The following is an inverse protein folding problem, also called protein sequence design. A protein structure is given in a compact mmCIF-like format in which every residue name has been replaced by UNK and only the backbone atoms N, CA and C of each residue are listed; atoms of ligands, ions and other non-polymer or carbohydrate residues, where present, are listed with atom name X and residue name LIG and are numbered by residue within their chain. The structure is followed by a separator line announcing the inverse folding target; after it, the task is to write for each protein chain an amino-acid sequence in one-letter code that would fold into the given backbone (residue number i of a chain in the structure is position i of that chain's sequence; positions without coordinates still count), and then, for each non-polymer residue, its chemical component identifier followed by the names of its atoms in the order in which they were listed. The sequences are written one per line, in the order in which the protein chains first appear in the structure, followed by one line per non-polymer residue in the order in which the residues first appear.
data_IF_255689358907
#
_entry.id   IF_255689358907
#
_cell.length_a   1.000
_cell.length_b   1.000
_cell.length_c   1.000
_cell.angle_alpha   90.00
_cell.angle_beta   90.00
_cell.angle_gamma   90.00
#
_symmetry.space_group_name_H-M   'P 1'
#
loop_
_entity.id
_entity.type
_entity.pdbx_description
1 polymer ?
#
# COMPACT_ATOMS: atom_id res chain seq x y z
N UNK A 1 -11.84 21.65 -0.68
CA UNK A 1 -11.11 22.09 -1.66
C UNK A 1 -10.12 21.57 -2.08
N UNK A 2 -10.01 21.26 -3.46
CA UNK A 2 -8.48 20.39 -4.00
C UNK A 2 -7.59 21.18 -3.68
N UNK A 3 -6.19 20.74 -3.05
CA UNK A 3 -5.23 21.62 -3.01
C UNK A 3 -4.08 21.09 -4.61
N UNK A 4 -3.33 22.65 -4.62
CA UNK A 4 -2.48 22.49 -5.70
C UNK A 4 -1.29 22.37 -5.17
N UNK A 5 -0.13 21.33 -6.10
CA UNK A 5 1.31 21.47 -5.70
C UNK A 5 1.89 21.02 -6.66
N UNK A 6 3.01 20.96 -6.49
CA UNK A 6 4.29 20.62 -7.38
C UNK A 6 5.37 19.80 -6.80
N UNK A 7 5.96 18.91 -7.68
CA UNK A 7 6.94 18.26 -7.58
C UNK A 7 8.08 18.69 -8.14
N UNK A 8 9.70 18.51 -7.34
CA UNK A 8 10.33 18.78 -7.75
C UNK A 8 12.00 18.24 -7.07
N UNK A 9 12.65 18.14 -7.83
CA UNK A 9 14.14 17.86 -8.02
C UNK A 9 15.55 18.68 -8.33
N UNK A 10 16.58 17.86 -8.03
CA UNK A 10 17.39 18.96 -9.19
C UNK A 10 17.98 19.27 -10.34
N UNK A 11 16.80 18.31 -10.82
CA UNK A 11 16.13 18.90 -12.47
C UNK A 11 15.94 20.26 -12.72
N UNK A 12 15.13 20.70 -11.56
CA UNK A 12 14.38 22.28 -11.55
C UNK A 12 15.22 23.44 -11.06
N UNK A 13 16.28 23.08 -11.23
CA UNK A 13 17.59 24.41 -10.56
C UNK A 13 16.85 24.81 -9.32
N UNK A 14 17.45 25.91 -9.11
CA UNK A 14 17.45 26.83 -7.83
C UNK A 14 16.17 27.65 -7.39
N UNK A 15 15.42 27.12 -7.47
CA UNK A 15 13.91 27.31 -6.76
C UNK A 15 13.78 28.55 -6.21
N UNK A 16 13.24 30.26 -6.45
CA UNK A 16 12.57 30.56 -5.47
C UNK A 16 12.00 30.47 -4.80
N UNK A 17 11.37 29.96 -3.84
CA UNK A 17 10.13 29.90 -2.93
C UNK A 17 9.89 30.83 -2.16
N UNK A 18 10.53 32.03 -2.43
CA UNK A 18 9.79 33.02 -1.90
C UNK A 18 8.39 33.35 -3.21
N UNK A 19 8.70 33.06 -4.20
CA UNK A 19 7.93 33.26 -5.29
C UNK A 19 7.04 32.22 -5.43
N UNK A 20 7.03 31.06 -5.02
CA UNK A 20 6.44 29.72 -5.34
C UNK A 20 5.37 29.80 -4.27
N UNK A 21 5.61 30.06 -3.01
CA UNK A 21 5.14 29.81 -1.75
C UNK A 21 3.50 30.28 -1.61
N UNK A 22 2.91 31.02 -2.69
CA UNK A 22 2.01 31.68 -3.00
C UNK A 22 0.83 31.44 -3.77
N UNK A 23 1.72 30.54 -4.29
CA UNK A 23 0.66 29.33 -5.87
C UNK A 23 0.72 27.99 -5.99
N UNK A 24 0.90 27.77 -4.29
CA UNK A 24 0.70 26.21 -3.86
C UNK A 24 0.26 26.03 -2.96
N UNK A 25 -0.23 24.96 -2.82
CA UNK A 25 -0.49 24.86 -1.10
C UNK A 25 0.12 23.48 -0.43
N UNK A 26 1.30 22.74 -1.60
CA UNK A 26 1.92 21.87 -1.53
C UNK A 26 3.16 21.56 -1.85
N UNK A 27 4.29 20.92 -1.67
CA UNK A 27 5.15 20.41 -2.33
C UNK A 27 5.71 18.57 -2.54
N UNK A 28 6.10 17.89 -3.10
CA UNK A 28 6.77 16.85 -3.14
C UNK A 28 8.31 17.00 -3.94
N UNK A 29 8.93 16.43 -2.75
CA UNK A 29 10.73 16.23 -2.94
C UNK A 29 11.62 15.44 -3.21
N UNK A 30 12.03 15.53 -4.34
CA UNK A 30 12.89 13.83 -4.99
C UNK A 30 13.81 14.01 -3.57
N UNK A 31 14.10 13.19 -2.84
CA UNK A 31 15.02 12.75 -1.70
C UNK A 31 15.97 12.34 -2.32
N UNK A 32 15.87 11.04 -3.42
CA UNK A 32 17.25 11.04 -4.41
C UNK A 32 16.04 9.57 -5.36
N UNK A 33 17.19 8.79 -5.40
CA UNK A 33 17.06 7.38 -6.18
C UNK A 33 18.15 6.17 -5.09
N UNK A 34 17.14 5.37 -5.43
CA UNK A 34 17.67 3.81 -4.90
C UNK A 34 18.10 3.07 -5.68
N UNK A 35 18.74 2.12 -5.80
CA UNK A 35 19.63 1.53 -6.37
C UNK A 35 19.80 0.04 -5.91
N UNK A 36 20.04 -1.33 -6.82
CA UNK A 36 20.75 -2.14 -6.16
C UNK A 36 21.57 -2.55 -6.03
N UNK A 37 22.66 -1.34 -5.88
CA UNK A 37 24.10 -1.37 -5.54
C UNK A 37 24.17 -0.50 -4.37
N UNK A 38 23.63 1.00 -4.94
CA UNK A 38 24.16 2.02 -4.35
C UNK A 38 22.67 2.84 -4.32
N UNK A 39 22.70 3.50 -3.83
CA UNK A 39 21.75 4.76 -3.73
C UNK A 39 22.59 6.59 -3.11
N UNK A 40 21.88 7.69 -3.79
CA UNK A 40 22.36 8.56 -3.88
C UNK A 40 21.24 9.74 -3.90
N UNK A 41 21.63 10.93 -2.77
CA UNK A 41 20.71 12.04 -2.58
C UNK A 41 20.98 13.16 -3.58
N UNK A 42 19.07 13.43 -3.51
CA UNK A 42 19.13 14.36 -4.54
C UNK A 42 20.14 15.77 -3.81
N UNK A 43 20.94 16.35 -4.82
CA UNK A 43 21.25 17.59 -4.38
C UNK A 43 21.25 18.69 -4.05
N UNK A 44 19.89 18.98 -4.52
CA UNK A 44 18.71 19.98 -4.18
C UNK A 44 17.78 19.75 -2.82
N UNK A 45 17.98 18.38 -2.31
CA UNK A 45 16.82 18.12 -1.42
C UNK A 45 17.05 18.91 -0.01
N UNK A 46 18.33 19.12 0.63
CA UNK A 46 18.36 19.54 1.81
C UNK A 46 17.79 21.14 2.08
N UNK A 47 18.38 21.48 0.65
CA UNK A 47 18.04 23.44 0.30
C UNK A 47 16.05 23.43 0.14
N UNK A 48 15.97 22.38 -0.74
CA UNK A 48 14.39 22.58 -0.91
C UNK A 48 13.69 22.61 0.25
N UNK A 49 13.90 21.41 1.00
CA UNK A 49 13.54 21.10 2.30
C UNK A 49 13.48 22.05 3.56
N UNK A 50 14.46 22.10 3.43
CA UNK A 50 14.99 24.00 4.44
C UNK A 50 14.10 25.14 4.15
N UNK A 51 13.75 25.40 2.77
CA UNK A 51 13.02 26.58 2.12
C UNK A 51 11.79 26.13 2.43
N UNK A 52 10.97 25.14 2.01
CA UNK A 52 9.56 24.82 2.58
C UNK A 52 9.29 24.95 3.75
N UNK A 53 9.58 24.33 5.21
CA UNK A 53 9.35 24.47 6.37
C UNK A 53 9.97 25.60 6.45
N UNK A 54 10.93 26.61 6.40
CA UNK A 54 10.85 28.06 6.68
C UNK A 54 9.83 29.15 6.05
N UNK A 55 9.02 28.53 4.83
CA UNK A 55 7.79 29.14 4.80
C UNK A 55 6.65 28.63 4.57
N UNK A 56 6.63 27.51 5.70
CA UNK A 56 5.65 26.97 5.89
C UNK A 56 5.03 25.89 5.04
N UNK A 57 5.20 25.92 3.97
CA UNK A 57 4.54 24.89 2.88
C UNK A 57 4.84 23.36 3.12
N UNK A 58 3.54 22.34 3.52
CA UNK A 58 3.46 21.35 3.16
C UNK A 58 4.42 20.71 2.27
N UNK A 59 4.78 19.47 2.82
CA UNK A 59 5.91 19.08 2.00
C UNK A 59 5.80 17.11 2.25
N UNK A 60 5.55 16.58 1.44
CA UNK A 60 6.34 15.17 0.99
C UNK A 60 7.42 14.66 0.21
N UNK A 61 7.79 13.37 0.39
CA UNK A 61 8.99 13.29 -0.51
C UNK A 61 8.90 11.84 -1.17
N UNK A 62 9.41 12.16 -2.74
CA UNK A 62 9.33 10.76 -2.95
C UNK A 62 10.89 10.47 -3.69
N UNK A 63 11.07 9.24 -3.66
CA UNK A 63 12.17 8.26 -4.02
C UNK A 63 12.11 7.59 -5.64
N UNK A 64 13.10 7.88 -6.23
CA UNK A 64 13.14 7.06 -7.81
C UNK A 64 13.62 5.69 -7.19
N UNK A 65 13.44 4.69 -7.95
CA UNK A 65 13.15 3.06 -7.26
C UNK A 65 13.64 2.45 -8.85
N UNK A 66 15.47 1.83 -9.23
CA UNK A 66 16.05 1.00 -9.46
C UNK A 66 16.03 -0.10 -8.97
N UNK A 67 15.51 -0.23 -8.13
CA UNK A 67 16.06 -1.92 -7.25
C UNK A 67 15.18 -2.93 -7.60
N UNK A 68 15.59 -3.83 -7.69
CA UNK A 68 14.84 -5.21 -7.86
C UNK A 68 14.31 -6.57 -6.71
N UNK A 69 14.99 -6.30 -6.35
CA UNK A 69 15.24 -7.41 -5.10
C UNK A 69 14.48 -6.86 -3.68
N UNK A 70 13.58 -7.88 -3.15
CA UNK A 70 12.36 -7.28 -1.68
C UNK A 70 13.92 -7.05 -0.87
N UNK A 71 14.34 -7.74 -0.77
CA UNK A 71 15.74 -7.96 0.63
C UNK A 71 16.23 -6.52 0.96
N UNK A 72 16.46 -5.87 -0.76
CA UNK A 72 17.63 -4.63 -0.86
C UNK A 72 16.37 -3.21 -0.96
N UNK A 73 15.13 -3.25 -1.64
CA UNK A 73 14.47 -1.99 -1.43
C UNK A 73 13.48 -2.05 -0.05
N UNK A 74 14.04 -2.83 1.52
CA UNK A 74 13.57 -2.58 2.32
C UNK A 74 14.62 -1.59 3.19
N UNK A 75 16.17 -2.62 2.99
CA UNK A 75 17.21 -1.92 3.32
C UNK A 75 17.05 -0.09 2.58
N UNK A 76 17.00 -0.15 1.48
CA UNK A 76 16.29 1.19 1.06
C UNK A 76 15.52 2.05 1.77
N UNK A 77 14.28 1.42 2.39
CA UNK A 77 13.22 1.90 2.72
C UNK A 77 13.94 2.72 3.84
N UNK A 78 14.60 1.97 4.83
CA UNK A 78 15.43 2.73 6.27
C UNK A 78 16.34 3.31 5.78
N UNK A 79 17.07 3.35 4.93
CA UNK A 79 18.21 4.48 4.43
C UNK A 79 17.42 5.68 3.97
N UNK A 80 16.20 5.74 3.39
CA UNK A 80 15.23 6.88 3.11
C UNK A 80 14.66 7.46 4.43
N UNK A 81 14.26 6.82 5.43
CA UNK A 81 13.69 7.00 6.67
C UNK A 81 14.93 7.74 7.14
N UNK A 82 16.32 7.42 7.28
CA UNK A 82 17.52 7.81 7.98
C UNK A 82 17.92 9.13 7.72
N UNK A 83 17.54 9.43 6.19
CA UNK A 83 17.92 10.81 5.68
C UNK A 83 16.73 11.29 6.31
N UNK A 84 15.20 11.11 7.07
CA UNK A 84 14.30 12.24 7.25
C UNK A 84 14.39 11.94 8.94
N UNK A 85 15.24 11.19 9.28
CA UNK A 85 15.82 11.62 11.18
C UNK A 85 15.47 12.94 11.39
N UNK A 86 14.97 13.56 12.12
CA UNK A 86 14.78 14.77 12.90
C UNK A 86 14.12 15.87 11.73
N UNK A 87 13.45 15.43 10.41
CA UNK A 87 13.13 15.83 9.83
C UNK A 87 11.31 15.34 9.61
N UNK A 88 10.44 16.53 9.92
CA UNK A 88 8.83 16.15 9.72
C UNK A 88 8.36 16.62 8.13
N UNK A 89 7.58 15.39 7.94
CA UNK A 89 6.38 15.92 6.70
C UNK A 89 5.04 15.70 6.89
N UNK A 90 4.33 16.68 6.10
CA UNK A 90 3.03 16.66 5.87
C UNK A 90 2.17 15.77 5.03
N UNK A 91 3.20 15.54 4.60
CA UNK A 91 2.76 14.54 3.40
C UNK A 91 3.46 13.35 3.54
N UNK A 92 3.12 12.14 2.54
CA UNK A 92 3.82 10.58 2.60
C UNK A 92 4.87 10.87 1.92
N UNK A 93 5.36 9.34 2.12
CA UNK A 93 7.22 9.23 1.24
C UNK A 93 6.31 8.36 0.26
N UNK A 94 6.79 8.35 -0.86
CA UNK A 94 6.24 8.23 -2.27
C UNK A 94 7.31 6.99 -2.82
N UNK A 95 7.31 5.76 -2.80
CA UNK A 95 8.14 5.13 -4.24
C UNK A 95 7.61 5.09 -5.36
N UNK A 96 8.69 6.04 -6.23
CA UNK A 96 8.51 6.34 -7.92
C UNK A 96 8.72 5.03 -8.42
N UNK A 97 7.55 4.63 -9.12
CA UNK A 97 7.92 3.52 -10.01
C UNK A 97 7.39 3.03 -11.43
N UNK A 98 8.26 3.28 -11.92
CA UNK A 98 8.18 4.25 -13.41
C UNK A 98 9.66 3.39 -14.54
N UNK A 99 10.56 3.23 -14.15
CA UNK A 99 11.59 2.48 -14.37
C UNK A 99 11.54 1.75 -15.13
N UNK A 100 11.49 1.67 -16.52
CA UNK A 100 11.42 0.46 -17.75
C UNK A 100 11.96 -0.60 -17.41
N UNK A 101 13.20 -0.49 -16.55
CA UNK A 101 14.48 -2.03 -16.05
C UNK A 101 13.69 -2.59 -15.31
N UNK A 102 12.36 -1.92 -14.50
CA UNK A 102 12.19 -3.20 -13.78
C UNK A 102 10.66 -3.61 -14.26
N UNK A 103 10.41 -3.65 -15.66
CA UNK A 103 8.98 -4.14 -15.79
C UNK A 103 9.15 -5.56 -16.24
N UNK A 104 10.36 -6.24 -16.51
CA UNK A 104 10.90 -7.33 -16.61
C UNK A 104 10.49 -8.53 -15.05
N UNK A 105 10.34 -7.71 -13.96
CA UNK A 105 9.98 -8.50 -13.03
C UNK A 105 8.32 -9.06 -12.95
N UNK A 106 7.84 -8.10 -13.98
CA UNK A 106 5.98 -9.04 -13.38
C UNK A 106 5.54 -8.39 -12.46
N UNK A 107 3.96 -8.22 -12.73
CA UNK A 107 2.97 -7.54 -11.96
C UNK A 107 3.66 -7.79 -10.44
N UNK A 108 3.46 -9.11 -9.90
CA UNK A 108 3.08 -9.46 -8.52
C UNK A 108 4.24 -8.80 -7.77
N UNK A 109 5.67 -9.16 -8.85
CA UNK A 109 7.29 -8.57 -7.91
C UNK A 109 7.30 -7.17 -7.86
N UNK A 110 6.86 -6.65 -8.84
CA UNK A 110 6.43 -4.97 -8.86
C UNK A 110 5.76 -4.27 -7.56
N UNK A 111 4.52 -5.02 -7.54
CA UNK A 111 3.71 -4.89 -6.62
C UNK A 111 4.01 -5.19 -5.01
N UNK A 112 4.74 -6.20 -5.28
CA UNK A 112 5.80 -6.88 -3.70
C UNK A 112 6.23 -6.00 -2.89
N UNK A 113 7.72 -5.28 -4.25
CA UNK A 113 8.21 -4.22 -4.10
C UNK A 113 7.77 -3.12 -3.21
N UNK A 114 6.71 -2.46 -4.15
CA UNK A 114 6.11 -1.19 -3.04
C UNK A 114 5.57 -2.12 -1.63
N UNK A 115 5.01 -2.74 -1.54
CA UNK A 115 4.72 -3.35 0.11
C UNK A 115 5.83 -3.31 0.82
N UNK A 116 6.69 -4.03 0.16
CA UNK A 116 8.00 -3.78 1.13
C UNK A 116 8.55 -2.80 1.73
N UNK A 117 8.68 -2.21 0.31
CA UNK A 117 9.28 -0.40 0.86
C UNK A 117 8.64 0.63 2.00
N UNK A 118 6.92 0.17 1.77
CA UNK A 118 6.19 0.88 2.30
C UNK A 118 5.83 0.43 3.56
N UNK A 119 5.83 -0.62 3.63
CA UNK A 119 5.78 -1.49 5.34
C UNK A 119 6.99 -1.31 5.86
N UNK A 120 8.22 -0.83 5.71
CA UNK A 120 9.36 -0.78 6.61
C UNK A 120 8.91 1.16 6.74
N UNK A 121 8.66 1.50 5.79
CA UNK A 121 8.31 3.23 5.67
C UNK A 121 7.22 3.39 7.24
N UNK A 122 6.12 2.54 6.61
CA UNK A 122 5.18 3.05 8.22
C UNK A 122 5.71 2.73 9.12
N UNK A 123 6.32 1.44 9.17
CA UNK A 123 7.22 1.48 10.60
C UNK A 123 7.78 2.10 11.19
N UNK A 124 8.62 2.62 10.41
CA UNK A 124 8.79 4.32 10.62
C UNK A 124 8.25 5.10 11.55
N UNK A 125 6.95 5.14 11.23
CA UNK A 125 5.81 6.00 11.51
C UNK A 125 5.71 7.19 10.36
N UNK A 126 5.77 6.73 9.29
CA UNK A 126 5.48 7.79 8.09
C UNK A 126 4.45 7.20 7.44
N UNK A 127 3.40 7.88 6.84
CA UNK A 127 2.61 7.89 5.65
C UNK A 127 3.52 7.11 4.06
N UNK A 128 2.74 6.26 4.05
CA UNK A 128 3.47 5.92 2.57
C UNK A 128 2.78 5.68 1.39
N UNK A 129 3.25 6.09 0.13
CA UNK A 129 2.46 5.58 -1.10
C UNK A 129 3.59 5.53 -1.89
N UNK A 130 2.66 5.15 -3.69
CA UNK A 130 3.54 4.92 -4.46
C UNK A 130 3.18 5.95 -5.19
N UNK A 131 3.44 6.28 -6.47
CA UNK A 131 3.80 7.23 -7.70
C UNK A 131 4.25 6.15 -8.98
N UNK A 132 3.31 6.92 -9.31
CA UNK A 132 3.27 5.53 -10.82
C UNK A 132 2.37 6.58 -11.96
N UNK A 133 2.67 6.19 -12.96
CA UNK A 133 2.29 6.82 -14.70
C UNK A 133 0.90 5.34 -14.81
N UNK A 134 -0.12 6.41 -15.60
CA UNK A 134 -1.48 5.62 -15.41
C UNK A 134 -1.02 4.18 -16.27
N UNK A 135 -0.40 3.91 -17.00
CA UNK A 135 0.14 3.06 -18.15
C UNK A 135 0.79 1.62 -16.61
N UNK A 136 1.85 2.69 -15.59
CA UNK A 136 2.08 1.22 -15.04
C UNK A 136 1.55 0.59 -13.90
N UNK A 137 0.04 1.81 -13.25
CA UNK A 137 -0.97 1.38 -12.33
C UNK A 137 -1.81 0.51 -13.13
N UNK A 138 -2.36 0.51 -14.66
CA UNK A 138 -2.79 -0.43 -15.06
C UNK A 138 -2.39 -2.07 -15.62
N UNK A 139 -0.77 -1.68 -16.33
CA UNK A 139 -0.70 -2.83 -16.55
C UNK A 139 0.96 -3.66 -15.25
N UNK A 140 1.49 -3.04 -14.47
CA UNK A 140 2.50 -3.46 -13.80
C UNK A 140 2.65 -3.08 -12.80
N UNK A 141 1.25 -2.82 -12.20
CA UNK A 141 0.82 -2.81 -11.32
C UNK A 141 -0.14 -3.32 -10.52
N UNK A 142 -0.24 -4.12 -9.44
CA UNK A 142 -1.47 -4.19 -8.24
C UNK A 142 -2.65 -3.30 -8.17
N UNK A 143 -3.04 -2.41 -8.59
CA UNK A 143 -3.80 -1.25 -8.69
C UNK A 143 -4.57 -1.47 -7.42
N UNK A 144 -5.31 -2.43 -7.42
CA UNK A 144 -6.54 -2.24 -6.16
C UNK A 144 -5.73 -3.18 -4.49
N UNK A 145 -4.67 -3.50 -4.77
CA UNK A 145 -4.01 -4.01 -3.70
C UNK A 145 -3.30 -2.61 -3.23
N UNK A 146 -2.78 -1.80 -4.31
CA UNK A 146 -1.93 -0.57 -3.48
C UNK A 146 -3.21 0.25 -3.02
N UNK A 147 -3.97 1.13 -3.86
CA UNK A 147 -5.39 1.20 -3.38
C UNK A 147 -5.99 0.89 -2.41
N UNK A 148 -5.89 0.21 -1.89
CA UNK A 148 -6.65 -0.62 -0.42
C UNK A 148 -5.56 -0.29 0.67
N UNK A 149 -4.17 -0.09 0.80
CA UNK A 149 -3.36 0.12 1.72
C UNK A 149 -2.32 1.28 1.71
N UNK A 150 -1.97 1.73 0.81
CA UNK A 150 -1.32 2.97 0.65
C UNK A 150 -1.90 4.12 -0.19
N UNK A 151 -1.32 5.62 0.24
CA UNK A 151 -1.40 6.58 -0.68
C UNK A 151 -1.37 6.77 -2.21
N UNK A 152 -2.02 7.21 -3.32
CA UNK A 152 -1.48 6.77 -4.64
C UNK A 152 -1.57 8.32 -4.78
N UNK A 153 -0.04 8.30 -6.04
CA UNK A 153 -0.06 9.77 -6.93
C UNK A 153 0.24 8.95 -8.46
N UNK A 154 -0.49 9.44 -9.02
CA UNK A 154 -0.86 8.92 -10.25
C UNK A 154 -0.42 10.44 -11.68
N UNK A 155 0.63 9.87 -12.21
CA UNK A 155 0.46 10.69 -13.25
C UNK A 155 -0.13 10.09 -14.40
N UNK A 156 -1.14 11.10 -15.11
CA UNK A 156 -1.68 11.01 -16.29
C UNK A 156 -1.75 12.37 -16.91
N UNK A 157 -1.06 12.82 -17.58
CA UNK A 157 -1.34 14.00 -18.55
C UNK A 157 -2.08 13.84 -19.89
N UNK A 158 -2.37 15.63 -19.86
CA UNK A 158 -3.89 15.79 -20.53
C UNK A 158 -5.20 15.63 -19.96
N UNK A 159 -5.18 15.29 -18.92
CA UNK A 159 -6.59 15.32 -18.29
C UNK A 159 -6.95 16.58 -17.43
N UNK A 160 -8.58 16.92 -17.99
CA UNK A 160 -8.89 18.47 -16.89
C UNK A 160 -8.71 17.78 -15.46
N UNK A 161 -7.92 17.80 -14.93
CA UNK A 161 -8.10 17.99 -13.52
C UNK A 161 -9.05 18.76 -12.74
N UNK A 162 -9.72 19.71 -13.48
CA UNK A 162 -11.27 19.96 -12.82
C UNK A 162 -12.65 19.14 -13.09
N UNK A 163 -12.26 18.18 -13.97
CA UNK A 163 -13.13 16.73 -13.69
C UNK A 163 -12.61 15.27 -13.98
N UNK A 164 -11.37 15.68 -12.76
CA UNK A 164 -10.95 14.07 -12.39
C UNK A 164 -11.52 13.69 -11.63
N UNK A 165 -12.21 12.70 -10.93
CA UNK A 165 -13.43 11.55 -10.46
C UNK A 165 -12.70 11.45 -9.33
N UNK A 166 -11.33 12.23 -8.81
CA UNK A 166 -10.45 11.44 -8.08
C UNK A 166 -9.98 9.91 -7.06
N UNK A 167 -9.96 9.20 -8.61
CA UNK A 167 -9.66 7.67 -8.05
C UNK A 167 -8.54 7.16 -7.74
N UNK A 168 -7.26 8.43 -7.75
CA UNK A 168 -6.34 8.43 -6.86
C UNK A 168 -6.38 9.59 -5.64
N UNK A 169 -5.23 9.84 -5.00
CA UNK A 169 -5.24 11.05 -4.08
C UNK A 169 -4.66 11.74 -4.54
N UNK A 170 -3.72 11.64 -5.67
CA UNK A 170 -2.90 13.26 -6.45
C UNK A 170 -2.49 12.69 -7.78
N UNK A 171 -3.19 13.37 -8.21
CA UNK A 171 -2.80 13.54 -9.91
C UNK A 171 -1.72 14.01 -10.04
N UNK A 172 -0.64 13.94 -11.20
CA UNK A 172 0.45 15.10 -11.57
C UNK A 172 -0.82 14.91 -13.16
N UNK A 173 -0.79 16.15 -13.40
CA UNK A 173 -1.69 16.40 -14.89
C UNK A 173 -1.17 17.23 -15.71
N UNK A 174 0.28 17.73 -16.31
CA UNK A 174 1.54 17.93 -16.51
C UNK A 174 2.88 18.44 -15.96
N UNK A 175 3.80 17.74 -16.95
CA UNK A 175 4.79 17.91 -16.90
C UNK A 175 5.62 19.35 -17.32
N UNK A 176 4.79 20.30 -17.60
CA UNK A 176 5.18 21.55 -18.79
C UNK A 176 4.20 22.43 -17.88
N UNK A 177 4.53 22.86 -16.40
CA UNK A 177 3.81 23.80 -16.06
C UNK A 177 4.49 24.76 -15.66
N UNK A 178 4.07 26.05 -15.41
CA UNK A 178 5.15 27.51 -14.87
C UNK A 178 4.59 27.93 -13.87
N UNK A 179 5.52 28.37 -13.23
CA UNK A 179 4.89 28.49 -11.46
C UNK A 179 6.25 29.65 -11.23
N UNK A 180 5.68 30.91 -10.78
CA UNK A 180 6.51 31.91 -10.69
C UNK A 180 7.55 31.22 -9.28
N UNK A 181 8.70 31.59 -10.20
CA UNK A 181 10.17 31.27 -9.14
C UNK A 181 10.39 29.65 -9.45
N UNK A 182 9.78 28.93 -10.64
CA UNK A 182 10.50 28.03 -11.04
C UNK A 182 11.13 28.57 -12.36
N UNK A 183 12.20 28.20 -12.61
CA UNK A 183 12.85 28.46 -14.18
C UNK A 183 12.69 27.23 -14.75
N UNK A 184 12.24 27.34 -16.18
CA UNK A 184 11.79 26.21 -17.07
C UNK A 184 10.49 25.36 -16.45
N UNK A 185 9.82 24.42 -16.93
CA UNK A 185 8.87 23.57 -17.08
C UNK A 185 9.00 23.14 -15.39
N UNK A 186 8.03 22.82 -14.93
CA UNK A 186 7.92 22.32 -13.29
C UNK A 186 6.39 21.06 -13.22
N UNK A 187 6.41 20.22 -12.86
CA UNK A 187 5.38 19.58 -12.65
C UNK A 187 4.21 19.23 -11.81
N UNK A 188 2.98 19.91 -12.21
CA UNK A 188 1.80 20.12 -11.44
C UNK A 188 1.12 19.12 -11.44
N UNK A 189 0.50 19.31 -9.79
CA UNK A 189 -0.15 18.46 -9.59
C UNK A 189 -1.39 19.26 -8.47
N UNK A 190 -2.35 18.12 -8.50
CA UNK A 190 -3.45 18.14 -7.70
C UNK A 190 -4.66 17.20 -6.87
N UNK A 191 -4.16 17.23 -5.37
CA UNK A 191 -4.76 16.54 -4.44
C UNK A 191 -6.18 16.91 -4.21
N UNK A 192 -6.57 15.17 -4.05
CA UNK A 192 -7.92 15.26 -4.34
C UNK A 192 -8.86 15.04 -2.75
N UNK A 193 -7.83 14.07 -2.02
CA UNK A 193 -7.63 13.40 -0.62
C UNK A 193 -7.36 14.35 0.03
N UNK A 194 -7.32 15.06 1.23
CA UNK A 194 -6.60 16.51 2.17
C UNK A 194 -6.02 15.31 3.25
N UNK A 195 -4.47 14.71 2.30
CA UNK A 195 -3.53 14.36 3.24
C UNK A 195 -3.32 14.90 4.43
N UNK A 196 -2.93 16.20 3.84
CA UNK A 196 -2.17 17.13 5.05
C UNK A 196 -3.35 16.87 6.16
N UNK A 197 -4.69 17.08 6.07
CA UNK A 197 -5.34 17.12 7.10
C UNK A 197 -5.26 16.21 7.63
N UNK A 198 -5.86 14.48 7.15
CA UNK A 198 -5.70 13.26 7.54
C UNK A 198 -4.37 12.86 8.40
N UNK A 199 -3.41 12.96 7.60
CA UNK A 199 -1.65 13.01 8.69
C UNK A 199 -2.02 13.67 10.11
N UNK A 200 -2.10 15.13 9.82
CA UNK A 200 -2.40 15.72 11.73
C UNK A 200 -3.25 15.18 11.95
N UNK A 201 -4.97 15.07 11.52
CA UNK A 201 -5.52 14.41 12.34
C UNK A 201 -4.97 12.90 13.05
N UNK A 202 -4.28 12.10 12.49
CA UNK A 202 -3.53 11.05 12.52
C UNK A 202 -2.72 11.31 13.60
N UNK A 203 -1.59 12.26 13.79
CA UNK A 203 -0.43 12.13 14.87
C UNK A 203 -1.20 12.85 16.08
N UNK A 204 -2.49 13.47 16.53
CA UNK A 204 -2.93 13.51 17.71
C UNK A 204 -4.20 12.74 18.13
N UNK A 205 -4.09 11.57 17.40
CA UNK A 205 -4.93 10.31 17.83
C UNK A 205 -3.97 9.45 18.42
N UNK A 206 -4.19 8.82 19.56
CA UNK A 206 -2.98 7.38 20.40
C UNK A 206 -2.60 6.21 18.97
N UNK A 207 -1.59 5.60 19.79
CA UNK A 207 -1.10 5.03 18.64
C UNK A 207 -2.10 3.60 18.05
N UNK A 208 -3.37 3.72 18.38
CA UNK A 208 -4.43 2.21 18.51
C UNK A 208 -4.80 2.35 17.05
N UNK A 209 -4.42 3.71 15.75
CA UNK A 209 -5.00 3.81 14.88
C UNK A 209 -4.61 3.08 13.54
N UNK A 210 -3.24 3.01 13.75
CA UNK A 210 -2.21 2.33 12.80
C UNK A 210 -2.15 0.50 12.65
N UNK A 211 -3.00 0.36 13.23
CA UNK A 211 -3.07 -1.85 13.84
C UNK A 211 -3.47 -1.97 11.98
N UNK A 212 -2.82 -2.80 11.92
CA UNK A 212 -3.68 -3.51 10.66
C UNK A 212 -4.73 -4.78 11.27
N UNK A 213 -6.36 -4.16 10.13
CA UNK A 213 -7.08 -5.38 10.89
C UNK A 213 -6.45 -6.30 11.21
N UNK A 214 -7.28 -6.71 12.61
CA UNK A 214 -7.29 -7.85 13.15
C UNK A 214 -7.15 -9.60 12.50
N UNK A 215 -8.47 -9.44 11.43
CA UNK A 215 -8.48 -10.73 10.31
C UNK A 215 -6.81 -10.44 9.60
N UNK A 216 -6.66 -9.44 9.53
CA UNK A 216 -5.39 -9.38 8.46
C UNK A 216 -3.76 -10.40 9.02
N UNK A 217 -3.94 -9.62 10.07
CA UNK A 217 -2.49 -10.31 11.13
C UNK A 217 -3.14 -11.70 11.67
N UNK A 218 -4.53 -12.08 11.84
CA UNK A 218 -4.80 -13.14 11.98
C UNK A 218 -4.18 -14.22 10.91
N UNK A 219 -4.37 -13.81 9.52
CA UNK A 219 -3.87 -14.33 7.96
C UNK A 219 -2.17 -14.53 7.85
N UNK A 220 -1.81 -13.61 8.54
CA UNK A 220 -0.35 -13.29 8.72
C UNK A 220 0.27 -14.45 9.66
N UNK A 221 -0.75 -14.36 10.70
CA UNK A 221 -0.13 -15.77 12.05
C UNK A 221 -0.24 -16.94 11.16
N UNK A 222 -1.08 -17.35 10.30
CA UNK A 222 -1.47 -18.19 9.54
C UNK A 222 -0.67 -18.77 8.70
N UNK A 223 0.06 -17.98 8.07
CA UNK A 223 1.25 -17.91 6.97
C UNK A 223 2.66 -17.85 7.63
N UNK A 224 2.92 -18.10 8.90
CA UNK A 224 3.88 -17.83 9.51
C UNK A 224 4.59 -17.05 9.87
N UNK A 225 4.15 -16.03 9.85
CA UNK A 225 5.29 -14.24 9.66
C UNK A 225 5.58 -14.42 11.40
N UNK A 226 4.36 -14.70 12.06
CA UNK A 226 4.79 -14.21 13.78
C UNK A 226 5.49 -15.57 14.05
N UNK A 227 6.03 -17.10 13.97
CA UNK A 227 6.24 -17.97 14.57
C UNK A 227 5.16 -18.40 15.15
N UNK A 228 5.85 -19.15 16.14
CA UNK A 228 5.03 -19.95 17.08
C UNK A 228 4.42 -19.81 18.69
N UNK A 229 3.58 -20.38 19.80
CA UNK A 229 4.01 -19.94 20.91
C UNK A 229 4.16 -18.91 21.50
N UNK A 230 5.28 -18.80 22.47
CA UNK A 230 5.26 -17.46 22.98
C UNK A 230 6.39 -16.70 22.25
N UNK A 231 6.96 -16.64 21.25
CA UNK A 231 7.46 -16.18 19.81
C UNK A 231 6.53 -15.43 19.46
N UNK A 232 5.31 -15.89 18.93
CA UNK A 232 4.08 -15.34 18.48
C UNK A 232 3.35 -14.18 19.38
N UNK A 233 3.41 -14.76 20.75
CA UNK A 233 2.47 -13.36 21.62
C UNK A 233 3.70 -12.21 21.60
N UNK A 234 4.99 -12.21 22.10
CA UNK A 234 6.04 -11.53 21.77
C UNK A 234 5.84 -10.58 20.86
N UNK A 235 5.68 -11.07 19.54
CA UNK A 235 5.74 -9.97 18.48
C UNK A 235 4.42 -9.49 18.16
N UNK A 236 3.70 -9.99 18.60
CA UNK A 236 2.24 -9.18 18.65
C UNK A 236 1.74 -8.37 19.31
N UNK A 237 2.65 -8.56 20.99
CA UNK A 237 2.36 -7.39 22.10
C UNK A 237 2.84 -6.30 21.51
N UNK A 238 4.52 -6.67 20.96
CA UNK A 238 5.21 -5.58 20.21
C UNK A 238 4.61 -4.69 19.40
N UNK A 239 3.94 -5.16 18.78
CA UNK A 239 3.14 -4.60 17.83
C UNK A 239 1.72 -3.83 17.96
N UNK A 240 1.70 -3.92 19.30
CA UNK A 240 0.35 -3.76 19.65
C UNK A 240 -0.71 -4.12 19.85
N UNK A 241 -0.87 -5.68 19.28
CA UNK A 241 -2.17 -6.31 19.23
C UNK A 241 -2.24 -7.31 20.85
N UNK A 242 -3.48 -7.26 21.31
CA UNK A 242 -3.99 -8.28 21.70
C UNK A 242 -3.86 -10.34 21.13
N UNK A 243 -3.03 -10.90 21.58
CA UNK A 243 -2.77 -11.88 21.30
C UNK A 243 -3.92 -12.92 21.56
N UNK A 244 -4.63 -12.82 22.40
CA UNK A 244 -6.12 -13.46 22.76
C UNK A 244 -7.29 -13.03 21.51
N UNK A 245 -7.09 -12.19 21.54
CA UNK A 245 -8.10 -11.59 19.94
C UNK A 245 -7.53 -12.05 18.94
N UNK A 246 -5.87 -11.92 18.46
CA UNK A 246 -5.52 -12.27 16.99
C UNK A 246 -5.81 -14.03 16.93
N UNK A 247 -5.72 -14.67 18.06
CA UNK A 247 -5.46 -15.74 18.22
C UNK A 247 -7.22 -16.97 17.92
N UNK A 248 -7.97 -15.90 18.67
CA UNK A 248 -9.47 -16.20 18.38
C UNK A 248 -9.95 -16.48 16.66
N UNK A 249 -9.31 -15.02 16.35
CA UNK A 249 -9.57 -14.98 14.74
C UNK A 249 -8.70 -15.65 13.78
N UNK A 250 -7.94 -16.42 14.57
CA UNK A 250 -6.54 -17.04 13.53
C UNK A 250 -7.98 -18.54 13.73
N UNK A 251 -7.93 -19.30 14.64
CA UNK A 251 -9.02 -20.21 14.97
C UNK A 251 -10.35 -20.59 14.07
N UNK A 252 -11.31 -18.71 14.24
CA UNK A 252 -12.11 -18.84 13.30
C UNK A 252 -11.85 -19.11 11.95
N UNK A 253 -10.98 -18.57 11.72
CA UNK A 253 -10.50 -18.37 9.85
C UNK A 253 -9.89 -20.18 9.88
N UNK A 254 -9.25 -20.85 10.46
CA UNK A 254 -8.89 -21.88 10.65
C UNK A 254 -10.20 -23.07 10.19
N UNK A 255 -10.82 -22.64 11.21
CA UNK A 255 -12.26 -23.62 11.36
C UNK A 255 -13.25 -23.25 10.54
N UNK A 256 -13.60 -22.28 9.79
CA UNK A 256 -13.79 -21.80 8.89
C UNK A 256 -13.42 -22.55 6.98
N UNK A 257 -12.18 -22.81 7.24
CA UNK A 257 -11.25 -23.42 6.00
C UNK A 257 -11.14 -24.86 6.05
N UNK A 258 -11.99 -25.46 7.56
CA UNK A 258 -11.85 -26.62 7.98
C UNK A 258 -13.04 -27.51 6.77
N UNK A 259 -12.39 -28.64 6.56
CA UNK A 259 -13.26 -29.58 5.39
C UNK A 259 -13.97 -30.45 6.14
N UNK A 260 -15.30 -30.22 6.17
CA UNK A 260 -15.79 -31.10 6.84
C UNK A 260 -16.03 -32.63 6.08
N UNK A 261 -15.65 -33.49 6.78
CA UNK A 261 -15.72 -34.90 5.85
C UNK A 261 -16.37 -35.48 6.21
N UNK A 262 -17.97 -35.70 5.81
CA UNK A 262 -18.65 -36.80 6.21
C UNK A 262 -18.54 -38.34 5.27
N UNK A 263 -18.58 -39.13 5.84
CA UNK A 263 -19.01 -40.91 5.80
C UNK A 263 -20.13 -40.84 5.50
N UNK A 264 -20.94 -41.25 4.32
CA UNK A 264 -22.07 -41.95 4.48
C UNK A 264 -22.58 -42.93 4.76
N UNK A 265 -23.40 -43.23 6.05
CA UNK A 265 -23.84 -44.64 6.50
C UNK A 265 -25.38 -45.17 5.41
N UNK A 266 -25.47 -46.57 6.03
CA UNK A 266 -26.51 -47.16 5.25
C UNK A 266 -27.97 -46.49 6.15
N UNK A 267 -29.22 -45.75 5.03
CA UNK A 267 -30.13 -45.32 4.98
C UNK A 267 -30.08 -43.56 4.73
N UNK A 268 -28.54 -42.86 4.51
CA UNK A 268 -28.45 -41.34 4.32
C UNK A 268 -28.95 -41.60 3.00
N UNK A 269 -29.48 -40.05 2.59
CA UNK A 269 -29.75 -39.76 1.69
C UNK A 269 -28.99 -37.58 1.56
N UNK A 270 -28.48 -37.63 0.13
CA UNK A 270 -27.78 -36.45 -0.10
C UNK A 270 -28.93 -35.01 0.58
N UNK A 271 -30.25 -35.29 0.04
CA UNK A 271 -31.12 -34.45 1.01
C UNK A 271 -30.81 -34.51 2.59
N UNK A 272 -30.63 -35.68 3.21
CA UNK A 272 -30.73 -35.23 4.53
C UNK A 272 -29.30 -34.90 5.53
N UNK A 273 -28.11 -35.23 4.19
CA UNK A 273 -26.84 -34.78 5.09
C UNK A 273 -26.78 -32.99 4.54
N UNK A 274 -27.45 -32.75 3.59
CA UNK A 274 -27.67 -31.44 3.40
C UNK A 274 -28.09 -30.39 4.42
N UNK A 275 -29.33 -31.55 4.93
CA UNK A 275 -29.89 -30.52 6.13
C UNK A 275 -29.41 -30.38 7.20
N UNK A 276 -28.81 -31.65 7.63
CA UNK A 276 -27.84 -31.81 8.99
C UNK A 276 -26.58 -30.96 8.97
N UNK A 277 -26.12 -30.43 8.45
CA UNK A 277 -24.97 -29.65 7.43
C UNK A 277 -25.56 -28.14 7.13
N UNK A 278 -26.81 -27.78 7.31
CA UNK A 278 -27.32 -26.64 6.94
C UNK A 278 -26.36 -26.26 5.16
N UNK A 279 -26.28 -26.70 4.32
CA UNK A 279 -26.26 -26.71 3.27
C UNK A 279 -27.42 -27.60 2.17
N UNK A 280 -26.86 -27.50 0.83
CA UNK A 280 -27.93 -27.46 -0.33
C UNK A 280 -27.32 -28.56 -1.15
N UNK A 281 -28.18 -29.46 -1.56
CA UNK A 281 -28.13 -30.78 -2.11
C UNK A 281 -27.01 -30.12 -3.67
N UNK A 282 -27.54 -29.10 -4.09
CA UNK A 282 -26.91 -29.04 -5.16
C UNK A 282 -25.58 -28.41 -5.12
N UNK A 283 -24.94 -27.60 -3.69
CA UNK A 283 -23.56 -27.16 -3.43
C UNK A 283 -23.25 -29.08 -2.95
N UNK A 284 -23.33 -29.54 -2.23
CA UNK A 284 -22.91 -30.83 -1.99
C UNK A 284 -22.53 -31.86 -3.42
N UNK A 285 -23.14 -31.23 -4.50
CA UNK A 285 -23.53 -32.23 -5.49
C UNK A 285 -22.08 -31.48 -6.27
N UNK A 286 -21.52 -30.15 -6.14
CA UNK A 286 -20.93 -29.44 -7.23
C UNK A 286 -19.78 -30.10 -6.24
N UNK A 287 -19.81 -29.60 -4.67
CA UNK A 287 -18.39 -29.61 -4.27
C UNK A 287 -17.47 -31.48 -4.48
N UNK A 288 -18.41 -31.79 -4.48
CA UNK A 288 -17.96 -33.40 -4.59
C UNK A 288 -18.20 -34.33 -5.67
N UNK A 289 -18.23 -33.37 -7.22
CA UNK A 289 -18.29 -33.76 -8.75
C UNK A 289 -19.63 -35.26 -8.26
N UNK A 290 -20.73 -35.57 -7.79
CA UNK A 290 -21.28 -36.28 -7.41
C UNK A 290 -22.47 -36.15 -9.30
N UNK A 291 -22.24 -36.90 -9.54
CA UNK A 291 -23.28 -37.03 -10.96
C UNK A 291 -24.50 -37.65 -11.25
N UNK A 292 -25.06 -37.86 -10.35
CA UNK A 292 -26.24 -38.15 -9.90
C UNK A 292 -26.87 -38.08 -8.25
N UNK A 293 -27.39 -37.05 -7.79
CA UNK A 293 -27.73 -36.74 -6.41
C UNK A 293 -28.44 -37.80 -5.56
N UNK A 294 -29.14 -38.60 -6.45
CA UNK A 294 -30.15 -39.58 -6.02
C UNK A 294 -29.12 -41.19 -5.47
N UNK A 295 -27.50 -41.38 -5.80
CA UNK A 295 -26.92 -42.45 -5.47
C UNK A 295 -25.90 -42.11 -5.19
N UNK A 296 -25.81 -42.04 -3.68
CA UNK A 296 -24.64 -42.15 -3.23
C UNK A 296 -24.70 -43.21 -2.53
N UNK A 297 -23.37 -44.10 -2.06
CA UNK A 297 -22.93 -44.87 -1.29
C UNK A 297 -22.31 -45.34 -0.31
N UNK A 298 -22.87 -46.24 0.48
CA UNK A 298 -22.37 -46.35 2.44
C UNK A 298 -20.42 -46.38 2.08
N UNK A 299 -20.16 -45.59 3.17
CA UNK A 299 -18.65 -45.52 2.91
C UNK A 299 -18.28 -44.41 2.05
N UNK A 300 -19.08 -43.80 1.43
CA UNK A 300 -18.61 -42.62 0.52
C UNK A 300 -18.52 -41.36 1.13
N UNK A 301 -16.96 -40.64 0.70
CA UNK A 301 -16.64 -39.52 1.86
C UNK A 301 -17.58 -38.88 0.87
N UNK A 302 -17.74 -37.61 1.78
CA UNK A 302 -19.10 -36.44 1.05
C UNK A 302 -18.14 -35.06 1.47
N UNK A 303 -17.71 -34.35 1.35
CA UNK A 303 -17.11 -33.19 1.68
C UNK A 303 -18.39 -32.13 2.16
N UNK A 304 -18.51 -31.65 2.84
CA UNK A 304 -19.49 -30.60 2.99
C UNK A 304 -19.70 -29.00 3.07
#
# INVERSE_FOLDING_TARGET
MNKIGIDVSSHDGNINWNSVKDNIDFAILRIGWIGNNENQIDEKFERNYNECKRLNIPIGVYVYNYVKIEARIKECADWVVGLLKNKSLELPIYLDMEDNSLTSLGKTNLTNLCIAFNTETEKAGYWAGVYANLNWYNNYLNKDEIKRRYTTWIAHYGVNQNRYNGEYDILQYSDKGKISGVEGDVDLNTMYRDLIKDISESTTETPEQNKLPIEEVAMKVINGEYGNGEERKQKLEAEGYNYNEVQSKVNEIINANKKIIYTVKSGDTLSEIAKKYNTTVQTLVRKNNISNPNKIYVGQKIEI
#
